data_IF_263755692587
#
_entry.id   IF_263755692587
#
_cell.length_a   1.000
_cell.length_b   1.000
_cell.length_c   1.000
_cell.angle_alpha   90.00
_cell.angle_beta   90.00
_cell.angle_gamma   90.00
#
_symmetry.space_group_name_H-M   'P 1'
#
loop_
_entity.id
_entity.type
_entity.pdbx_description
1 polymer ?
#
# COMPACT_ATOMS: atom_id res chain seq x y z
N UNK A 1 21.21 37.67 22.59
CA UNK A 1 21.63 36.55 22.86
C UNK A 1 22.03 35.76 21.53
N UNK A 2 23.23 35.53 21.77
CA UNK A 2 24.02 34.55 20.64
C UNK A 2 24.00 33.16 20.85
N UNK A 3 23.24 32.66 19.80
CA UNK A 3 23.38 30.89 20.31
C UNK A 3 24.71 30.69 19.50
N UNK A 4 25.69 29.68 20.61
CA UNK A 4 26.63 29.21 20.05
C UNK A 4 26.12 27.90 18.97
N UNK A 5 26.74 28.05 17.51
CA UNK A 5 26.00 26.47 17.04
C UNK A 5 27.06 25.33 17.31
N UNK A 6 26.94 24.08 18.35
CA UNK A 6 27.52 23.25 18.58
C UNK A 6 27.46 22.41 17.25
N UNK A 7 28.14 22.15 16.37
CA UNK A 7 27.77 21.83 14.91
C UNK A 7 27.55 20.38 15.33
N UNK A 8 26.71 19.98 13.79
CA UNK A 8 25.87 18.72 13.63
C UNK A 8 26.50 17.67 14.21
N UNK A 9 27.40 17.23 14.40
CA UNK A 9 28.51 16.10 14.59
C UNK A 9 28.47 16.00 16.34
N UNK A 10 28.51 17.08 16.96
CA UNK A 10 28.50 17.49 18.62
C UNK A 10 27.05 16.86 18.98
N UNK A 11 25.91 17.28 18.41
CA UNK A 11 24.35 16.80 18.83
C UNK A 11 24.73 15.82 18.49
N UNK A 12 25.12 15.01 17.32
CA UNK A 12 24.98 13.34 17.08
C UNK A 12 25.73 12.97 17.65
N UNK A 13 26.66 13.40 18.28
CA UNK A 13 27.63 12.35 19.41
C UNK A 13 26.70 12.17 20.51
N UNK A 14 25.59 13.29 20.95
CA UNK A 14 25.34 13.34 22.36
C UNK A 14 24.16 12.98 22.27
N UNK A 15 23.20 12.73 21.23
CA UNK A 15 22.15 11.75 21.31
C UNK A 15 22.53 10.03 20.69
N UNK A 16 23.64 9.72 19.88
CA UNK A 16 23.37 8.80 19.83
C UNK A 16 25.17 7.84 19.78
N UNK A 17 26.06 7.98 20.53
CA UNK A 17 26.80 7.88 21.41
C UNK A 17 27.79 6.56 20.49
N UNK A 18 26.90 5.78 20.04
CA UNK A 18 27.17 4.44 19.36
C UNK A 18 27.41 4.28 17.80
N UNK A 19 27.29 5.36 17.40
CA UNK A 19 27.04 6.25 15.54
C UNK A 19 27.98 6.05 15.24
N UNK A 20 28.98 4.44 15.11
CA UNK A 20 30.10 4.18 14.38
C UNK A 20 29.81 5.20 12.87
N UNK A 21 30.52 5.73 12.27
CA UNK A 21 30.93 6.55 10.70
C UNK A 21 30.29 5.39 9.84
N UNK A 22 28.65 5.65 9.35
CA UNK A 22 28.73 4.72 8.01
C UNK A 22 28.81 4.68 7.15
N UNK A 23 29.16 5.86 6.54
CA UNK A 23 29.96 5.90 5.27
C UNK A 23 31.56 5.35 5.05
N UNK A 24 32.74 5.37 6.17
CA UNK A 24 33.72 4.63 6.02
C UNK A 24 33.53 3.02 5.77
N UNK A 25 32.89 2.73 6.22
CA UNK A 25 32.32 1.17 6.61
C UNK A 25 31.69 0.91 5.22
N UNK A 26 30.78 1.41 4.58
CA UNK A 26 30.32 1.07 3.41
C UNK A 26 31.42 0.83 2.00
N UNK A 27 32.33 1.36 2.15
CA UNK A 27 33.29 1.46 1.26
C UNK A 27 34.03 0.51 1.60
N UNK A 28 34.68 0.40 2.59
CA UNK A 28 35.49 -0.94 3.13
C UNK A 28 34.68 -2.42 2.89
N UNK A 29 33.47 -2.44 3.03
CA UNK A 29 32.72 -3.24 2.91
C UNK A 29 32.72 -3.49 1.26
N UNK A 30 32.43 -2.99 0.56
CA UNK A 30 31.89 -2.99 -1.06
C UNK A 30 33.39 -3.76 -1.62
N UNK A 31 34.55 -3.00 -1.07
CA UNK A 31 35.59 -3.37 -1.69
C UNK A 31 35.87 -4.96 -1.03
N UNK A 32 35.85 -5.29 0.32
CA UNK A 32 36.57 -6.84 0.29
C UNK A 32 34.88 -7.61 -0.37
N UNK A 33 33.74 -6.97 -0.47
CA UNK A 33 32.52 -8.00 -1.10
C UNK A 33 32.91 -8.30 -2.62
N UNK A 34 33.72 -6.99 -3.41
CA UNK A 34 33.95 -7.12 -5.10
C UNK A 34 34.83 -8.54 -4.82
N UNK A 35 36.41 -8.44 -3.64
CA UNK A 35 37.33 -9.62 -4.15
C UNK A 35 37.07 -10.51 -3.42
N UNK A 36 35.70 -11.10 -2.30
CA UNK A 36 35.13 -12.23 -1.86
C UNK A 36 34.25 -12.91 -3.15
N UNK A 37 33.27 -12.11 -3.75
CA UNK A 37 32.37 -12.65 -5.10
C UNK A 37 33.31 -12.73 -6.49
N UNK A 38 34.52 -12.09 -6.43
CA UNK A 38 35.60 -12.69 -7.18
C UNK A 38 35.95 -14.29 -7.34
N UNK A 39 35.84 -14.61 -5.97
CA UNK A 39 36.77 -15.74 -5.53
C UNK A 39 36.39 -17.01 -5.24
N UNK A 40 35.02 -16.54 -4.58
CA UNK A 40 34.15 -17.30 -4.39
C UNK A 40 32.77 -17.46 -4.85
N UNK A 41 32.09 -18.64 -5.70
CA UNK A 41 30.78 -18.78 -5.75
C UNK A 41 29.66 -18.72 -5.46
N UNK A 42 30.06 -19.58 -4.21
CA UNK A 42 29.06 -19.28 -2.71
C UNK A 42 28.40 -18.05 -2.17
N UNK A 43 29.57 -17.05 -2.02
CA UNK A 43 29.61 -15.70 -2.10
C UNK A 43 28.45 -14.89 -2.97
N UNK A 44 28.86 -14.73 -4.01
CA UNK A 44 27.90 -14.52 -5.41
C UNK A 44 26.39 -14.69 -5.07
N UNK A 45 26.27 -16.16 -4.93
CA UNK A 45 24.70 -16.57 -4.69
C UNK A 45 24.64 -15.68 -3.13
N UNK A 46 24.58 -15.97 -2.13
CA UNK A 46 24.41 -14.95 -0.72
C UNK A 46 24.53 -14.03 -0.91
N UNK A 47 25.01 -13.22 -2.13
CA UNK A 47 25.18 -11.41 -2.22
C UNK A 47 23.57 -11.88 -3.15
N UNK A 48 23.54 -12.14 -4.32
CA UNK A 48 22.61 -12.02 -4.70
C UNK A 48 21.10 -12.37 -4.05
N UNK A 49 21.32 -13.03 -3.31
CA UNK A 49 19.95 -13.22 -2.00
C UNK A 49 19.75 -12.32 -1.09
N UNK A 50 20.55 -12.23 -0.89
CA UNK A 50 21.00 -10.61 0.49
C UNK A 50 20.16 -9.70 -0.45
N UNK A 51 21.00 -8.97 -1.88
CA UNK A 51 20.45 -7.98 -2.55
C UNK A 51 19.11 -8.14 -3.21
N UNK A 52 18.43 -9.41 -3.09
CA UNK A 52 17.33 -9.67 -3.76
C UNK A 52 16.23 -9.37 -2.05
N UNK A 53 16.57 -9.62 -1.22
CA UNK A 53 15.64 -9.31 -0.02
C UNK A 53 15.98 -7.84 0.44
N UNK A 54 17.50 -7.07 0.43
CA UNK A 54 17.41 -5.54 0.53
C UNK A 54 16.30 -4.69 -0.75
N UNK A 55 16.29 -5.50 -1.46
CA UNK A 55 15.17 -4.49 -3.07
C UNK A 55 13.80 -4.85 -2.58
N UNK A 56 13.90 -6.21 -2.15
CA UNK A 56 12.27 -6.69 -1.60
C UNK A 56 11.71 -5.06 -0.43
N UNK A 57 12.88 -5.24 1.12
CA UNK A 57 12.32 -4.63 1.67
C UNK A 57 12.36 -3.44 1.67
N UNK A 58 12.85 -2.78 0.76
CA UNK A 58 13.32 -1.59 0.05
C UNK A 58 11.77 -0.68 -0.49
N UNK A 59 11.54 -1.91 -0.92
CA UNK A 59 10.24 -1.64 -2.47
C UNK A 59 9.04 -2.01 -1.41
N UNK A 60 9.34 -2.59 -0.15
CA UNK A 60 7.93 -2.79 0.35
C UNK A 60 7.05 -1.57 0.90
N UNK A 61 7.37 -0.99 0.84
CA UNK A 61 6.07 0.25 0.97
C UNK A 61 5.50 0.76 0.00
N UNK A 62 6.01 0.43 -1.17
CA UNK A 62 4.91 0.65 -2.18
C UNK A 62 3.95 -0.52 -2.27
N UNK A 63 4.13 -1.90 -1.57
CA UNK A 63 3.56 -3.17 -1.31
C UNK A 63 2.32 -2.36 -0.50
N UNK A 64 2.99 -1.61 0.85
CA UNK A 64 2.44 -1.00 1.56
C UNK A 64 1.01 -0.17 1.24
N UNK A 65 1.42 0.76 0.22
CA UNK A 65 0.89 1.88 -0.13
C UNK A 65 -0.51 1.75 -0.76
N UNK A 66 -0.55 0.19 -1.17
CA UNK A 66 -1.73 -0.83 -1.98
C UNK A 66 -2.75 -1.12 -0.86
N UNK A 67 -2.06 -0.72 0.36
CA UNK A 67 -2.77 -1.39 1.36
C UNK A 67 -3.70 -0.48 1.95
N UNK A 68 -3.42 1.19 2.34
CA UNK A 68 -3.90 1.94 3.04
C UNK A 68 -5.19 2.79 1.96
N UNK A 69 -6.67 2.20 2.83
CA UNK A 69 -7.35 2.72 2.07
C UNK A 69 -7.75 4.29 2.22
N UNK A 70 -8.36 4.55 0.79
CA UNK A 70 -8.67 6.20 0.70
C UNK A 70 -9.75 6.70 1.88
N UNK A 71 -10.84 5.48 2.24
CA UNK A 71 -11.60 5.70 3.39
C UNK A 71 -11.73 4.61 4.79
N UNK A 72 -10.44 4.88 5.54
CA UNK A 72 -10.96 3.77 6.29
C UNK A 72 -11.44 3.17 7.03
N UNK A 73 -12.52 4.29 7.67
CA UNK A 73 -13.73 4.50 8.10
C UNK A 73 -14.87 3.52 7.64
N UNK A 74 -14.58 3.51 6.40
CA UNK A 74 -15.41 2.42 5.65
C UNK A 74 -14.97 0.82 4.89
N UNK A 75 -13.97 0.61 5.69
CA UNK A 75 -13.60 -0.59 5.58
C UNK A 75 -14.11 -2.27 5.59
N UNK A 76 -15.45 -2.37 6.35
CA UNK A 76 -15.75 -2.66 6.79
C UNK A 76 -17.24 -3.08 6.36
N UNK A 77 -17.70 -4.14 5.86
CA UNK A 77 -19.45 -4.49 5.31
C UNK A 77 -20.38 -3.81 6.12
N UNK A 78 -20.07 -3.90 7.39
CA UNK A 78 -21.55 -3.07 7.81
C UNK A 78 -21.45 -1.58 7.84
N UNK A 79 -20.03 -1.29 7.78
CA UNK A 79 -19.96 0.39 7.94
C UNK A 79 -20.68 0.71 6.33
N UNK A 80 -20.23 0.19 5.07
CA UNK A 80 -20.62 0.27 4.08
C UNK A 80 -22.36 -0.12 4.00
N UNK A 81 -22.53 -0.62 4.46
CA UNK A 81 -24.21 -0.88 4.22
C UNK A 81 -25.34 -0.23 4.90
N UNK A 82 -24.62 0.55 6.00
CA UNK A 82 -24.92 1.31 7.12
C UNK A 82 -25.18 3.13 6.20
N UNK A 83 -24.21 3.08 4.68
CA UNK A 83 -24.62 3.98 4.45
C UNK A 83 -25.87 4.31 2.86
N UNK A 84 -26.13 2.87 2.84
CA UNK A 84 -27.15 2.34 2.22
C UNK A 84 -28.45 2.58 2.75
N UNK A 85 -28.90 3.70 4.18
CA UNK A 85 -30.39 3.52 5.24
C UNK A 85 -31.19 4.14 3.91
N UNK A 86 -30.75 5.23 2.96
CA UNK A 86 -31.57 6.35 2.20
C UNK A 86 -31.49 5.42 1.49
N UNK A 87 -31.41 4.88 0.65
CA UNK A 87 -30.80 4.42 -0.91
C UNK A 87 -32.56 3.86 -0.96
N UNK A 88 -32.93 4.73 -1.90
CA UNK A 88 -34.70 4.37 -2.52
C UNK A 88 -34.49 3.50 -3.56
N UNK A 89 -33.34 3.00 -4.28
CA UNK A 89 -33.56 2.28 -5.60
C UNK A 89 -34.14 0.92 -5.67
N UNK A 90 -35.47 0.40 -5.17
CA UNK A 90 -35.67 -1.38 -5.08
C UNK A 90 -34.79 -2.05 -6.11
N UNK A 91 -34.65 -1.25 -7.28
CA UNK A 91 -34.04 -2.10 -8.64
C UNK A 91 -32.81 -2.56 -8.48
N UNK A 92 -32.01 -1.55 -7.37
CA UNK A 92 -30.71 -2.05 -7.46
C UNK A 92 -30.96 -2.63 -5.80
N UNK A 93 -29.29 -3.63 -5.84
CA UNK A 93 -29.64 -4.28 -4.83
C UNK A 93 -28.11 -4.28 -3.93
N UNK A 94 -28.32 -3.31 -2.63
CA UNK A 94 -27.35 -2.41 -2.14
C UNK A 94 -26.19 -3.74 -1.47
N UNK A 95 -26.45 -4.86 -1.33
CA UNK A 95 -25.79 -6.33 -0.87
C UNK A 95 -24.79 -6.39 -1.83
N UNK A 96 -24.59 -6.39 -3.03
CA UNK A 96 -23.52 -6.40 -3.45
C UNK A 96 -22.48 -5.54 -4.29
N UNK A 97 -23.16 -4.18 -3.98
CA UNK A 97 -22.78 -3.23 -4.13
C UNK A 97 -21.44 -2.76 -2.36
N UNK A 98 -21.84 -3.26 -1.71
CA UNK A 98 -21.26 -3.24 -0.83
C UNK A 98 -20.31 -4.47 -0.43
N UNK A 99 -20.59 -5.59 -0.98
CA UNK A 99 -19.24 -6.60 -0.70
C UNK A 99 -18.21 -6.16 -1.84
N UNK A 100 -18.50 -5.39 -2.79
CA UNK A 100 -17.21 -5.59 -3.79
C UNK A 100 -16.98 -3.96 -3.41
N UNK A 101 -16.91 -3.56 -2.42
CA UNK A 101 -16.65 -2.21 -1.83
C UNK A 101 -17.00 -0.84 -1.65
N UNK A 102 -17.94 -1.14 -2.40
CA UNK A 102 -18.86 -0.06 -2.78
C UNK A 102 -19.63 0.83 -0.89
N UNK A 103 -19.79 2.49 -1.18
CA UNK A 103 -20.26 2.99 -0.01
C UNK A 103 -21.21 3.64 -0.69
N UNK A 104 -22.28 4.28 -0.40
CA UNK A 104 -24.04 4.95 -0.95
C UNK A 104 -23.06 6.67 -0.57
N UNK A 105 -23.54 7.69 -1.94
CA UNK A 105 -22.93 8.58 -1.72
C UNK A 105 -24.11 9.61 -1.09
N UNK A 106 -25.51 9.14 -1.07
CA UNK A 106 -26.51 9.96 -0.80
C UNK A 106 -27.10 10.53 -2.31
N UNK A 107 -26.54 10.47 -3.04
CA UNK A 107 -27.32 11.09 -4.45
C UNK A 107 -27.65 9.82 -5.58
N UNK A 108 -28.84 9.87 -5.97
CA UNK A 108 -29.17 8.78 -6.75
C UNK A 108 -29.03 7.16 -6.42
N UNK A 109 -28.23 6.48 -7.32
CA UNK A 109 -27.43 5.41 -8.15
C UNK A 109 -25.97 5.78 -7.15
N UNK A 110 -25.71 6.93 -7.14
CA UNK A 110 -24.03 7.06 -6.96
C UNK A 110 -23.40 6.12 -5.79
N UNK A 111 -22.38 5.49 -5.96
CA UNK A 111 -21.63 5.00 -5.43
C UNK A 111 -19.98 5.30 -5.11
N UNK A 112 -19.32 4.92 -3.88
CA UNK A 112 -17.72 5.07 -4.23
C UNK A 112 -17.60 4.19 -3.84
N UNK A 113 -15.63 3.87 -3.88
CA UNK A 113 -15.03 2.39 -3.16
C UNK A 113 -14.22 3.29 -2.31
N UNK A 114 -14.10 2.78 -1.25
CA UNK A 114 -13.79 3.15 -0.27
C UNK A 114 -12.25 3.11 -0.10
N UNK A 115 -11.61 1.79 -0.87
CA UNK A 115 -10.36 1.57 -1.23
C UNK A 115 -9.55 2.76 -2.35
N UNK A 116 -9.90 2.92 -2.97
CA UNK A 116 -9.44 3.67 -4.39
C UNK A 116 -10.08 4.87 -4.42
N UNK A 117 -11.45 5.42 -4.17
CA UNK A 117 -12.43 6.39 -4.19
C UNK A 117 -13.04 6.36 -5.61
N UNK A 118 -12.96 5.23 -6.54
CA UNK A 118 -13.78 5.15 -7.92
C UNK A 118 -14.66 5.37 -7.46
N UNK A 119 -15.96 6.34 -8.29
CA UNK A 119 -17.31 6.69 -8.20
C UNK A 119 -17.79 5.91 -9.16
N UNK A 120 -18.88 5.50 -9.06
CA UNK A 120 -19.90 4.77 -10.37
C UNK A 120 -21.15 5.37 -9.75
N UNK A 121 -22.04 5.62 -11.09
CA UNK A 121 -23.68 5.59 -11.12
C UNK A 121 -24.23 5.05 -12.39
N UNK A 122 -25.46 5.87 -12.64
CA UNK A 122 -26.09 5.29 -13.64
C UNK A 122 -26.30 3.99 -13.66
N UNK A 123 -26.63 3.14 -12.95
CA UNK A 123 -26.74 1.19 -12.99
C UNK A 123 -27.88 0.79 -13.62
N UNK A 124 -27.36 0.16 -14.58
CA UNK A 124 -28.34 -0.66 -15.09
C UNK A 124 -28.79 -2.42 -14.58
N UNK A 125 -29.89 -2.96 -14.49
CA UNK A 125 -30.70 -3.78 -13.90
C UNK A 125 -29.35 -4.86 -14.17
N UNK A 126 -28.84 -5.15 -15.03
CA UNK A 126 -27.99 -6.33 -15.37
C UNK A 126 -26.69 -6.02 -14.93
N UNK A 127 -26.47 -5.28 -14.38
CA UNK A 127 -25.10 -4.97 -13.80
C UNK A 127 -24.47 -5.59 -13.31
N UNK A 128 -23.35 -6.05 -12.73
CA UNK A 128 -23.10 -6.37 -11.87
C UNK A 128 -21.31 -5.86 -11.13
N UNK A 129 -21.58 -5.35 -9.84
CA UNK A 129 -20.61 -4.71 -9.28
C UNK A 129 -19.68 -4.59 -8.91
N UNK A 130 -19.54 -6.31 -9.58
CA UNK A 130 -17.71 -7.12 -9.27
C UNK A 130 -17.36 -6.61 -10.59
N UNK A 131 -17.93 -6.54 -11.74
CA UNK A 131 -17.07 -7.05 -13.48
C UNK A 131 -17.21 -4.84 -13.09
N UNK A 132 -18.07 -4.03 -12.96
CA UNK A 132 -17.89 -3.04 -13.06
C UNK A 132 -16.51 -2.37 -12.33
N UNK A 133 -16.80 -3.01 -10.75
CA UNK A 133 -15.72 -2.13 -10.44
C UNK A 133 -14.32 -2.46 -10.95
N UNK A 134 -14.15 -3.86 -11.52
CA UNK A 134 -13.08 -4.42 -11.67
C UNK A 134 -12.40 -3.39 -13.12
N UNK A 135 -13.73 -3.58 -14.27
CA UNK A 135 -13.67 -2.64 -14.96
C UNK A 135 -12.91 -1.62 -15.27
N UNK A 136 -13.51 -0.34 -14.46
CA UNK A 136 -13.25 0.82 -13.97
C UNK A 136 -11.86 1.33 -13.23
N UNK A 137 -11.94 0.27 -12.07
CA UNK A 137 -10.56 0.23 -11.18
C UNK A 137 -9.83 -0.93 -11.36
N UNK A 138 -8.95 -1.73 -12.26
CA UNK A 138 -8.76 -2.92 -11.84
C UNK A 138 -6.77 -3.00 -11.40
N UNK A 139 -6.65 -1.55 -11.00
CA UNK A 139 -5.80 -1.70 -9.76
C UNK A 139 -6.59 -1.85 -8.14
N UNK A 140 -7.63 -1.82 -8.13
CA UNK A 140 -8.06 -2.02 -6.76
C UNK A 140 -7.87 -3.24 -6.16
N UNK A 141 -6.74 -3.06 -4.96
CA UNK A 141 -6.04 -4.06 -4.48
C UNK A 141 -7.24 -4.61 -3.09
N UNK A 142 -8.81 -4.06 -3.34
CA UNK A 142 -9.48 -4.35 -2.54
C UNK A 142 -10.04 -5.77 -3.35
N UNK A 143 -10.46 -5.47 -4.56
CA UNK A 143 -10.94 -6.37 -5.54
C UNK A 143 -9.82 -7.27 -5.94
N UNK A 144 -8.56 -7.06 -6.20
CA UNK A 144 -7.87 -7.84 -6.73
C UNK A 144 -7.56 -9.02 -5.48
N UNK A 145 -7.56 -8.77 -4.01
CA UNK A 145 -7.01 -9.90 -3.16
C UNK A 145 -8.67 -10.41 -3.04
N UNK A 146 -9.78 -9.79 -2.93
CA UNK A 146 -11.34 -10.66 -3.40
C UNK A 146 -11.40 -11.55 -4.15
N UNK A 147 -10.97 -11.25 -5.50
CA UNK A 147 -10.76 -12.18 -6.45
C UNK A 147 -9.85 -13.62 -6.56
N UNK A 148 -8.73 -13.25 -6.02
CA UNK A 148 -7.60 -14.27 -5.49
C UNK A 148 -8.45 -15.39 -4.21
N UNK A 149 -8.59 -14.81 -3.83
CA UNK A 149 -9.61 -15.47 -2.51
C UNK A 149 -11.30 -16.28 -2.83
N UNK A 150 -11.88 -15.84 -3.87
CA UNK A 150 -12.99 -16.59 -4.81
C UNK A 150 -12.33 -17.51 -6.19
N UNK A 151 -11.42 -17.74 -6.07
CA UNK A 151 -11.01 -18.68 -7.36
C UNK A 151 -9.99 -19.94 -6.92
#
# INVERSE_FOLDING_TARGET
MQGEYHGFSAQLSNVAKNQMHIRCYTHVLCLVIGDVTNKILQSINLFGILNGCAVFIKESHKRIDFQNPKYPELTTFALRLITFDLFTLKHLNKLPMCEVGFEFLGAVDCVQCFNYGLILHEWEIKDDPWKEHAYHSPVCSFVQLKKATNS
#
